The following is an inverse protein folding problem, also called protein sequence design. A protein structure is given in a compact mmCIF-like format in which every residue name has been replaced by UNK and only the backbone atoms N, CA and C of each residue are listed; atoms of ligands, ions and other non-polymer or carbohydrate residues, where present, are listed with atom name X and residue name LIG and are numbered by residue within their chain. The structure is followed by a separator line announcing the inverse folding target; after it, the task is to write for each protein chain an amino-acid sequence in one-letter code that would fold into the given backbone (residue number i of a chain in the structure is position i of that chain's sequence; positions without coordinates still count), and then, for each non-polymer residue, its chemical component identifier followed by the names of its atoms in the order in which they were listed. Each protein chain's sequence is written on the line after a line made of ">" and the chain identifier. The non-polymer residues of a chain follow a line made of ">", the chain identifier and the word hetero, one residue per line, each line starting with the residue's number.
data_IF_922552476389
#
_entry.id   IF_922552476389
#
_cell.length_a   1.000
_cell.length_b   1.000
_cell.length_c   1.000
_cell.angle_alpha   90.00
_cell.angle_beta   90.00
_cell.angle_gamma   90.00
#
_symmetry.space_group_name_H-M   'P 1'
#
loop_
_entity.id
_entity.type
_entity.pdbx_description
1 polymer ?
#
# COMPACT_ATOMS: atom_id res chain seq x y z
N UNK A 1 -27.57 -3.80 8.65
CA UNK A 1 -27.06 -4.90 8.25
C UNK A 1 -27.21 -5.37 7.20
N UNK A 2 -26.04 -5.43 6.23
CA UNK A 2 -25.83 -5.55 4.77
C UNK A 2 -25.22 -6.85 4.78
N UNK A 3 -25.85 -8.12 3.64
CA UNK A 3 -24.74 -9.13 3.40
C UNK A 3 -24.14 -8.69 2.33
N UNK A 4 -23.06 -8.58 2.46
CA UNK A 4 -21.68 -8.54 1.62
C UNK A 4 -20.87 -10.17 1.28
N UNK A 5 -20.45 -10.48 0.25
CA UNK A 5 -19.49 -11.11 -0.09
C UNK A 5 -18.18 -10.47 -0.25
N UNK A 6 -17.09 -11.17 0.37
CA UNK A 6 -15.59 -10.99 1.05
C UNK A 6 -14.88 -9.95 -0.51
N UNK A 7 -15.35 -10.85 -1.83
CA UNK A 7 -14.30 -9.54 -2.91
C UNK A 7 -15.21 -8.28 -2.70
N UNK A 8 -16.31 -7.96 -1.92
CA UNK A 8 -16.95 -6.69 -2.22
C UNK A 8 -16.46 -6.66 -0.88
N UNK A 9 -16.30 -6.96 0.08
CA UNK A 9 -15.68 -6.60 1.62
C UNK A 9 -14.06 -6.00 1.16
N UNK A 10 -13.37 -6.74 0.30
CA UNK A 10 -12.44 -6.36 -0.08
C UNK A 10 -12.18 -5.07 -0.76
N UNK A 11 -13.20 -4.83 -1.70
CA UNK A 11 -12.65 -3.42 -2.57
C UNK A 11 -13.18 -2.20 -1.34
N UNK A 12 -14.04 -2.30 -0.41
CA UNK A 12 -14.43 -1.84 0.88
C UNK A 12 -13.33 -1.46 1.92
N UNK A 13 -12.63 -2.32 1.81
CA UNK A 13 -11.16 -2.38 3.02
C UNK A 13 -9.77 -2.09 2.21
N UNK A 14 -9.88 -1.90 0.82
CA UNK A 14 -8.60 -1.16 0.21
C UNK A 14 -9.28 0.17 -0.17
N UNK A 15 -10.19 0.70 0.30
CA UNK A 15 -10.69 2.40 -0.02
C UNK A 15 -10.89 2.57 1.15
N UNK A 16 -10.41 1.85 2.81
CA UNK A 16 -10.64 2.43 3.46
C UNK A 16 -10.45 3.74 4.18
N UNK A 17 -10.54 4.61 4.50
CA UNK A 17 -9.60 5.89 5.12
C UNK A 17 -8.86 5.46 5.87
N UNK A 18 -7.66 6.16 6.34
CA UNK A 18 -7.23 5.97 7.63
C UNK A 18 -7.68 6.71 8.77
N UNK A 19 -7.66 5.61 9.83
CA UNK A 19 -8.46 6.02 11.04
C UNK A 19 -10.40 5.80 11.03
N UNK A 20 -10.35 5.17 10.00
CA UNK A 20 -11.98 5.10 9.66
C UNK A 20 -12.06 3.40 10.31
N UNK A 21 -13.07 2.93 10.60
CA UNK A 21 -13.86 1.66 11.21
C UNK A 21 -15.01 1.15 10.47
N UNK A 22 -14.63 0.27 9.91
CA UNK A 22 -16.24 -0.83 9.62
C UNK A 22 -15.97 -1.89 10.54
N UNK A 23 -17.64 -2.24 10.72
CA UNK A 23 -17.64 -3.44 11.62
C UNK A 23 -18.48 -4.41 10.66
N UNK A 24 -17.96 -5.75 10.85
CA UNK A 24 -18.50 -6.93 9.96
C UNK A 24 -18.81 -7.75 10.99
N UNK A 25 -19.79 -8.69 10.65
CA UNK A 25 -20.21 -10.10 11.82
C UNK A 25 -19.84 -11.26 10.84
N UNK A 26 -19.20 -12.01 11.53
CA UNK A 26 -19.17 -13.32 10.65
C UNK A 26 -20.14 -14.19 10.56
N UNK A 27 -20.93 -15.00 9.60
CA UNK A 27 -22.28 -15.51 9.93
C UNK A 27 -22.10 -16.85 10.80
N UNK A 28 -20.78 -17.55 10.64
CA UNK A 28 -20.59 -19.11 11.53
C UNK A 28 -20.58 -19.01 12.72
N UNK A 29 -20.03 -17.65 13.40
CA UNK A 29 -19.16 -17.54 14.48
C UNK A 29 -20.05 -16.48 15.47
N UNK A 30 -20.54 -15.98 14.56
CA UNK A 30 -21.39 -14.23 15.45
C UNK A 30 -20.55 -13.14 15.83
N UNK A 31 -19.22 -13.84 16.15
CA UNK A 31 -18.11 -12.60 16.38
C UNK A 31 -18.23 -11.44 15.48
N UNK A 32 -18.28 -10.32 16.57
CA UNK A 32 -17.84 -9.05 15.75
C UNK A 32 -16.25 -8.80 15.41
N UNK A 33 -15.72 -8.17 14.27
CA UNK A 33 -14.62 -8.15 14.14
C UNK A 33 -14.92 -6.25 13.45
N UNK A 34 -14.08 -5.84 13.91
CA UNK A 34 -13.40 -4.15 13.63
C UNK A 34 -12.42 -4.47 12.32
N UNK A 35 -12.81 -3.86 11.22
CA UNK A 35 -11.29 -3.36 10.50
C UNK A 35 -11.49 -2.18 10.04
N UNK A 36 -10.11 -1.45 10.54
CA UNK A 36 -9.42 0.08 10.65
C UNK A 36 -8.41 -0.40 9.86
N UNK A 37 -8.33 0.96 9.27
CA UNK A 37 -7.04 1.65 8.64
C UNK A 37 -6.54 2.43 9.39
N UNK A 38 -5.10 2.21 9.82
CA UNK A 38 -4.32 2.52 10.93
C UNK A 38 -2.95 3.33 9.99
N UNK A 39 -2.54 4.44 9.86
CA UNK A 39 -1.26 4.93 10.29
C UNK A 39 -0.25 4.41 11.29
N UNK A 40 0.36 3.51 11.06
CA UNK A 40 1.51 3.39 11.99
C UNK A 40 2.86 2.63 11.28
N UNK A 41 3.78 3.38 12.06
CA UNK A 41 5.22 3.58 11.64
C UNK A 41 4.98 3.74 9.96
N UNK A 42 4.42 4.84 9.36
CA UNK A 42 4.80 5.67 8.40
C UNK A 42 4.20 4.60 7.30
N UNK A 43 3.61 3.39 7.45
CA UNK A 43 2.60 2.22 6.48
C UNK A 43 1.44 2.70 7.12
N UNK A 44 0.60 2.44 5.81
CA UNK A 44 -0.97 2.39 6.10
C UNK A 44 -1.28 0.63 6.25
N UNK A 45 -1.80 0.60 7.77
CA UNK A 45 -1.85 -0.65 7.81
C UNK A 45 -3.67 -1.11 8.00
N UNK A 46 -3.83 -1.99 7.24
CA UNK A 46 -5.28 -2.79 7.64
C UNK A 46 -5.35 -3.79 8.76
N UNK A 47 -5.51 -3.55 9.76
CA UNK A 47 -6.05 -4.26 11.09
C UNK A 47 -7.23 -4.55 10.92
N UNK A 48 -7.70 -6.42 11.70
CA UNK A 48 -8.80 -6.72 11.49
C UNK A 48 -8.28 -7.28 12.88
N UNK A 49 -9.51 -6.74 14.06
CA UNK A 49 -9.32 -6.84 15.38
C UNK A 49 -10.74 -7.62 15.78
N UNK A 50 -10.61 -8.72 16.73
CA UNK A 50 -11.93 -9.31 17.78
C UNK A 50 -12.35 -8.08 18.66
N UNK A 51 -13.83 -7.71 18.42
CA UNK A 51 -13.94 -6.41 19.53
C UNK A 51 -14.41 -7.07 20.63
N UNK A 52 -13.54 -6.94 21.51
CA UNK A 52 -13.76 -7.40 23.31
C UNK A 52 -12.15 -8.15 22.97
N UNK A 53 -11.32 -8.17 22.49
CA UNK A 53 -9.80 -8.63 22.36
C UNK A 53 -9.66 -10.18 21.87
N UNK A 54 -8.84 -10.58 21.54
CA UNK A 54 -8.13 -12.20 21.56
C UNK A 54 -7.34 -12.60 20.30
N UNK A 55 -8.02 -11.85 19.39
CA UNK A 55 -7.37 -11.91 18.25
C UNK A 55 -7.13 -10.56 17.27
N UNK A 56 -6.24 -10.18 16.56
CA UNK A 56 -5.76 -9.07 15.44
C UNK A 56 -5.03 -9.72 14.15
N UNK A 57 -5.49 -9.07 13.18
CA UNK A 57 -4.64 -9.64 12.12
C UNK A 57 -3.80 -8.36 10.93
N UNK A 58 -3.00 -8.58 10.87
CA UNK A 58 -2.96 -7.37 10.02
C UNK A 58 -2.14 -7.46 8.96
N UNK A 59 -2.56 -6.50 7.90
CA UNK A 59 -2.37 -6.73 6.38
C UNK A 59 -1.66 -5.09 6.07
N UNK A 60 -0.07 -4.97 5.52
CA UNK A 60 0.64 -4.10 5.61
C UNK A 60 0.25 -3.54 3.70
N UNK A 61 -0.06 -2.29 3.82
CA UNK A 61 -0.60 -1.79 2.54
C UNK A 61 0.69 -1.31 1.41
N UNK A 62 1.60 -1.12 2.25
CA UNK A 62 2.44 -0.46 1.35
C UNK A 62 3.12 -1.40 0.28
N UNK A 63 3.32 -2.71 0.47
CA UNK A 63 3.88 -3.73 0.12
C UNK A 63 3.02 -4.17 -1.14
N UNK A 64 2.10 -4.04 -0.65
CA UNK A 64 1.01 -4.86 -2.11
C UNK A 64 -0.42 -4.10 -2.04
N UNK A 65 -1.29 -3.63 -2.60
CA UNK A 65 -2.49 -2.78 -2.45
C UNK A 65 -3.42 -3.46 -3.21
N UNK A 66 -3.40 -4.81 -4.08
CA UNK A 66 -3.93 -5.60 -4.85
C UNK A 66 -5.24 -6.20 -4.17
N UNK A 67 -6.43 -5.67 -4.77
CA UNK A 67 -7.30 -6.36 -4.20
C UNK A 67 -7.84 -7.99 -4.21
N UNK A 68 -7.14 -7.97 -5.04
CA UNK A 68 -6.57 -10.09 -4.73
C UNK A 68 -6.23 -9.96 -3.44
N UNK A 69 -4.75 -10.12 -3.24
CA UNK A 69 -4.48 -10.38 -2.51
C UNK A 69 -5.03 -10.50 -0.83
N UNK A 70 -5.90 -8.42 -0.84
CA UNK A 70 -6.67 -8.23 0.41
C UNK A 70 -7.76 -9.01 0.35
N UNK A 71 -8.16 -9.87 -0.53
CA UNK A 71 -9.42 -10.58 -1.46
C UNK A 71 -8.94 -12.29 -0.16
N UNK A 72 -7.74 -12.88 -0.57
CA UNK A 72 -7.04 -13.50 0.08
C UNK A 72 -6.95 -13.82 0.83
N UNK A 73 -6.42 -12.43 1.88
CA UNK A 73 -5.81 -12.19 3.35
C UNK A 73 -6.92 -12.61 3.92
N UNK A 74 -8.47 -11.48 3.63
CA UNK A 74 -9.89 -11.68 4.08
C UNK A 74 -10.60 -13.06 4.08
N UNK A 75 -10.06 -13.94 2.91
CA UNK A 75 -10.58 -15.52 2.52
C UNK A 75 -9.90 -16.37 3.68
N UNK A 76 -8.40 -15.92 4.39
CA UNK A 76 -7.81 -16.90 5.27
C UNK A 76 -7.86 -16.40 6.84
N UNK A 77 -8.01 -15.00 7.29
CA UNK A 77 -9.47 -14.46 8.49
C UNK A 77 -10.42 -15.13 8.50
N UNK A 78 -11.16 -15.05 7.61
CA UNK A 78 -12.39 -15.80 7.69
C UNK A 78 -12.46 -16.97 7.50
N UNK A 79 -11.57 -18.16 7.17
CA UNK A 79 -11.44 -19.16 7.27
C UNK A 79 -12.59 -19.72 6.12
N UNK A 80 -12.90 -19.24 4.90
CA UNK A 80 -13.24 -19.73 4.01
C UNK A 80 -12.56 -20.08 2.21
N UNK A 81 -12.76 -21.15 1.70
CA UNK A 81 -12.30 -21.35 0.59
C UNK A 81 -13.24 -20.83 -0.82
N UNK A 82 -14.25 -20.09 -0.51
CA UNK A 82 -15.51 -20.00 -1.43
C UNK A 82 -15.44 -18.26 -1.56
N UNK A 83 -15.29 -17.60 -2.70
CA UNK A 83 -15.53 -16.23 -2.95
C UNK A 83 -17.13 -15.78 -2.44
N UNK A 84 -17.86 -16.90 -2.43
CA UNK A 84 -18.94 -16.11 -2.09
C UNK A 84 -19.77 -16.66 -0.81
N UNK A 85 -18.47 -16.79 0.43
CA UNK A 85 -19.11 -16.83 1.83
C UNK A 85 -18.99 -14.87 2.48
N UNK A 86 -20.48 -14.90 2.76
CA UNK A 86 -20.76 -13.62 2.81
C UNK A 86 -20.65 -13.32 4.70
N UNK A 87 -20.27 -11.85 4.94
CA UNK A 87 -19.91 -11.55 5.95
C UNK A 87 -21.40 -9.79 5.84
N UNK A 88 -21.62 -10.30 7.11
CA UNK A 88 -22.73 -9.00 7.32
C UNK A 88 -21.57 -7.41 7.71
N UNK A 89 -22.15 -6.74 6.76
CA UNK A 89 -21.32 -5.32 7.21
C UNK A 89 -22.48 -4.48 7.84
N UNK A 90 -22.36 -3.95 9.22
CA UNK A 90 -22.53 -3.57 10.55
C UNK A 90 -22.68 -2.08 10.13
N UNK A 91 -23.75 -1.49 10.48
CA UNK A 91 -24.22 -0.07 10.37
C UNK A 91 -24.01 0.41 11.67
N UNK A 92 -23.38 1.85 11.73
CA UNK A 92 -22.76 2.28 13.39
C UNK A 92 -23.48 1.72 14.37
N UNK A 93 -25.31 2.10 14.46
CA UNK A 93 -25.84 1.82 15.14
C UNK A 93 -26.43 0.33 15.84
N UNK A 94 -26.68 -0.78 14.86
CA UNK A 94 -26.13 -1.97 15.18
C UNK A 94 -24.98 -2.47 16.06
N UNK A 95 -23.90 -1.57 16.05
CA UNK A 95 -22.46 -2.27 16.91
C UNK A 95 -23.21 -1.98 18.62
N UNK A 96 -23.60 -0.61 18.42
CA UNK A 96 -23.26 -0.01 19.99
C UNK A 96 -24.58 -0.71 21.25
N UNK A 97 -24.91 -1.86 21.38
CA UNK A 97 -25.58 -2.21 22.20
C UNK A 97 -24.60 -3.09 23.15
N UNK A 98 -23.90 -4.14 22.32
CA UNK A 98 -22.62 -4.55 22.94
C UNK A 98 -21.56 -4.18 23.27
N UNK A 99 -20.89 -2.64 22.92
CA UNK A 99 -19.63 -1.67 23.33
C UNK A 99 -20.10 -0.85 24.46
N UNK A 100 -20.31 -1.67 25.95
CA UNK A 100 -20.61 -0.94 26.82
C UNK A 100 -19.46 -0.03 27.55
N UNK A 101 -18.16 0.06 26.99
CA UNK A 101 -16.79 0.38 28.10
C UNK A 101 -15.78 0.88 27.04
N UNK A 102 -15.59 1.43 26.95
CA UNK A 102 -13.89 2.29 26.18
C UNK A 102 -12.87 0.62 26.36
N UNK A 103 -12.76 0.10 25.22
CA UNK A 103 -11.76 -0.58 25.05
C UNK A 103 -10.75 -0.18 24.14
N UNK A 104 -9.85 -0.42 24.74
CA UNK A 104 -8.34 -0.01 23.54
C UNK A 104 -7.67 -1.80 23.29
N UNK A 105 -6.90 -1.62 22.10
CA UNK A 105 -6.29 -2.98 21.60
C UNK A 105 -5.33 -1.90 21.65
N UNK A 106 -4.05 -2.70 22.37
CA UNK A 106 -2.57 -2.25 22.34
C UNK A 106 -1.67 -3.69 21.71
N UNK A 107 -0.52 -2.97 21.84
CA UNK A 107 0.75 -3.70 20.84
C UNK A 107 2.09 -3.25 20.98
N UNK A 108 3.11 -3.81 21.25
CA UNK A 108 4.35 -3.42 21.09
C UNK A 108 4.89 -3.33 19.65
N UNK A 109 5.75 -2.31 19.39
CA UNK A 109 6.20 -2.47 18.33
C UNK A 109 8.02 -2.82 18.53
N UNK A 110 8.89 -3.10 17.51
CA UNK A 110 10.37 -2.43 17.57
C UNK A 110 10.89 -2.54 16.41
N UNK A 111 12.03 -1.55 16.56
CA UNK A 111 12.92 -0.78 15.69
C UNK A 111 13.77 -2.14 15.35
N UNK A 112 13.97 -2.49 13.61
CA UNK A 112 14.57 -3.60 13.33
C UNK A 112 15.64 -3.11 12.32
N UNK A 113 17.20 -3.27 12.78
CA UNK A 113 18.53 -2.66 12.35
C UNK A 113 18.94 -3.98 11.76
N UNK A 114 18.84 -4.66 10.59
CA UNK A 114 19.69 -5.68 9.95
C UNK A 114 20.86 -5.20 9.29
N UNK A 115 22.12 -5.59 8.94
CA UNK A 115 23.46 -5.49 8.20
C UNK A 115 22.73 -4.78 6.48
N UNK A 116 23.17 -4.08 6.19
CA UNK A 116 22.79 -3.86 4.45
C UNK A 116 21.50 -3.09 4.30
N UNK A 117 20.65 -2.95 5.39
CA UNK A 117 19.02 -2.91 5.07
C UNK A 117 18.84 -1.45 5.91
N UNK A 118 18.17 -0.76 5.49
CA UNK A 118 18.01 0.16 6.16
C UNK A 118 16.72 0.27 7.18
N UNK A 119 16.96 0.69 8.52
CA UNK A 119 16.49 0.51 9.92
C UNK A 119 14.88 0.89 9.74
N UNK A 120 13.86 -0.04 9.83
CA UNK A 120 12.46 0.11 9.69
C UNK A 120 11.80 -0.29 10.68
N UNK A 121 10.95 0.54 11.38
CA UNK A 121 10.13 -0.26 12.59
C UNK A 121 9.39 -0.74 11.69
N UNK A 122 9.05 -2.20 12.54
CA UNK A 122 8.24 -3.14 12.05
C UNK A 122 7.67 -3.46 13.69
N UNK A 123 5.89 -4.15 13.52
CA UNK A 123 5.07 -4.63 14.57
C UNK A 123 5.57 -5.95 14.50
N UNK A 124 5.67 -6.75 15.33
CA UNK A 124 5.73 -7.96 15.94
C UNK A 124 4.98 -8.79 15.74
N UNK A 125 4.54 -9.34 14.31
CA UNK A 125 3.05 -9.98 13.92
C UNK A 125 3.08 -11.15 14.39
N UNK A 126 4.30 -11.86 14.79
CA UNK A 126 4.73 -13.50 15.41
C UNK A 126 4.29 -13.11 17.07
N UNK A 127 3.21 -13.72 17.70
CA UNK A 127 3.08 -13.95 19.06
C UNK A 127 2.99 -12.80 20.37
N UNK A 128 3.34 -11.44 20.01
CA UNK A 128 3.04 -10.22 20.88
C UNK A 128 1.89 -10.39 21.42
N UNK A 129 1.88 -9.94 22.95
CA UNK A 129 0.50 -10.26 23.55
C UNK A 129 -0.19 -8.76 23.13
N UNK A 130 -1.65 -8.99 22.74
CA UNK A 130 -2.34 -7.71 22.50
C UNK A 130 -2.89 -7.22 23.63
N UNK A 131 -2.59 -6.01 24.26
CA UNK A 131 -3.15 -5.55 25.30
C UNK A 131 -4.56 -4.68 25.71
N UNK A 132 -5.00 -5.01 26.53
CA UNK A 132 -6.47 -3.83 26.76
C UNK A 132 -5.83 -2.63 26.98
N UNK A 133 -5.43 -2.26 27.59
CA UNK A 133 -4.41 -1.01 27.95
C UNK A 133 -3.30 -0.32 27.31
N UNK A 134 -3.01 0.64 27.49
CA UNK A 134 -1.14 1.39 27.39
C UNK A 134 -0.19 0.80 28.45
N UNK A 135 -0.71 0.65 29.72
CA UNK A 135 -0.34 0.37 31.02
C UNK A 135 0.48 -0.48 31.25
N UNK A 136 -0.41 -1.69 30.44
CA UNK A 136 -0.21 -3.24 30.46
C UNK A 136 0.41 -3.33 29.40
N UNK A 137 0.51 -2.89 27.88
CA UNK A 137 2.05 -3.05 27.16
C UNK A 137 3.19 -2.41 27.64
N UNK A 138 2.93 -1.18 28.30
CA UNK A 138 4.52 -0.39 28.84
C UNK A 138 5.08 -1.37 29.82
N UNK A 139 3.94 -2.07 30.86
CA UNK A 139 4.58 -3.02 31.34
C UNK A 139 4.97 -4.18 30.90
N UNK A 140 4.63 -4.62 29.90
CA UNK A 140 5.07 -5.38 29.17
C UNK A 140 6.36 -5.15 28.48
N UNK A 141 6.78 -3.75 28.55
CA UNK A 141 7.99 -3.81 28.10
C UNK A 141 9.05 -3.71 28.65
N UNK A 142 8.80 -3.31 29.79
CA UNK A 142 9.68 -2.99 31.14
C UNK A 142 10.15 -4.37 31.78
N UNK A 143 9.37 -5.47 32.15
CA UNK A 143 9.39 -6.48 32.02
C UNK A 143 9.90 -7.43 30.86
N UNK A 144 10.12 -7.45 30.47
CA UNK A 144 10.98 -7.61 28.67
C UNK A 144 12.24 -7.00 28.30
N UNK A 145 12.79 -5.69 29.20
CA UNK A 145 13.70 -4.81 28.97
C UNK A 145 15.42 -5.83 29.19
N UNK A 146 15.73 -5.89 27.76
CA UNK A 146 16.67 -6.78 27.56
C UNK A 146 16.97 -8.32 27.58
N UNK A 147 15.36 -8.39 27.47
CA UNK A 147 15.49 -10.12 27.17
C UNK A 147 14.92 -10.25 25.37
N UNK A 148 15.24 -11.52 24.94
CA UNK A 148 14.92 -11.54 23.11
C UNK A 148 13.46 -11.42 23.14
N UNK A 149 12.88 -10.93 22.00
CA UNK A 149 11.33 -10.54 21.68
C UNK A 149 11.17 -12.04 20.91
N UNK A 150 9.85 -12.46 21.16
CA UNK A 150 9.60 -13.19 20.27
C UNK A 150 9.07 -12.38 18.70
N UNK A 151 9.77 -12.79 17.98
CA UNK A 151 9.37 -11.96 16.02
C UNK A 151 9.82 -12.51 15.30
N UNK A 152 9.35 -11.96 14.34
CA UNK A 152 10.05 -12.85 13.18
C UNK A 152 11.55 -11.99 12.70
N UNK A 153 11.98 -11.60 13.94
CA UNK A 153 13.33 -11.16 13.46
C UNK A 153 14.18 -11.32 14.31
N UNK A 154 15.28 -11.72 14.28
CA UNK A 154 16.29 -12.09 15.43
C UNK A 154 16.20 -10.90 16.65
N UNK A 155 15.95 -11.58 17.74
CA UNK A 155 16.33 -10.57 18.88
C UNK A 155 16.83 -9.39 19.03
N UNK A 156 18.16 -9.85 18.39
CA UNK A 156 19.69 -8.89 18.40
C UNK A 156 19.61 -7.78 17.31
N UNK A 157 18.50 -7.87 16.47
CA UNK A 157 17.97 -7.15 15.38
C UNK A 157 17.29 -6.25 15.61
N UNK A 158 16.52 -6.32 17.08
CA UNK A 158 15.49 -5.51 17.63
C UNK A 158 15.68 -4.78 18.66
N UNK A 159 15.33 -3.64 18.41
CA UNK A 159 15.56 -2.43 19.66
C UNK A 159 14.23 -1.23 20.27
N UNK A 160 14.22 -0.50 20.45
CA UNK A 160 13.74 0.71 20.55
C UNK A 160 11.86 0.42 21.12
N UNK A 161 12.05 -1.06 22.07
CA UNK A 161 10.08 -1.11 21.88
C UNK A 161 9.39 0.13 22.24
N UNK A 162 8.29 0.03 21.84
CA UNK A 162 6.91 0.83 21.81
C UNK A 162 5.52 0.42 21.84
N UNK A 163 4.94 0.94 22.96
CA UNK A 163 3.58 0.70 23.02
C UNK A 163 2.85 1.13 22.00
N UNK A 164 1.73 0.94 20.63
CA UNK A 164 0.91 1.08 20.42
C UNK A 164 -0.75 0.88 20.18
N UNK A 165 -1.62 1.81 20.09
CA UNK A 165 -2.69 1.59 19.54
C UNK A 165 -2.83 0.63 18.42
N UNK A 166 -3.55 0.11 18.09
CA UNK A 166 -4.24 -1.21 17.26
C UNK A 166 -5.30 -0.60 17.20
N UNK A 167 -6.08 -0.71 17.86
CA UNK A 167 -7.54 -0.40 17.80
C UNK A 167 -8.24 -0.05 18.99
N UNK A 168 -9.24 1.07 18.94
CA UNK A 168 -10.19 1.29 19.62
C UNK A 168 -11.70 1.05 19.47
N UNK A 169 -12.34 1.01 20.56
CA UNK A 169 -14.33 1.03 20.11
C UNK A 169 -15.08 1.99 21.45
N UNK A 170 -15.19 2.87 20.74
CA UNK A 170 -15.85 3.92 21.75
C UNK A 170 -17.35 4.15 21.05
N UNK A 171 -18.35 4.26 21.61
CA UNK A 171 -19.18 5.17 21.21
C UNK A 171 -19.38 6.44 21.17
N UNK A 172 -18.98 7.01 20.31
CA UNK A 172 -18.61 9.17 20.16
C UNK A 172 -19.94 9.26 20.61
N UNK A 173 -19.49 10.05 22.09
CA UNK A 173 -21.14 11.15 22.61
C UNK A 173 -20.48 12.44 22.05
N UNK A 174 -19.54 11.92 21.40
CA UNK A 174 -18.80 13.53 20.73
C UNK A 174 -19.99 13.77 19.21
N UNK A 175 -20.60 12.98 18.70
CA UNK A 175 -20.98 13.36 17.75
C UNK A 175 -22.83 13.90 17.70
N UNK A 176 -22.31 14.71 18.54
CA UNK A 176 -23.47 15.99 18.78
C UNK A 176 -22.69 17.45 18.65
N UNK A 177 -22.15 17.47 17.02
CA UNK A 177 -22.28 18.13 16.21
C UNK A 177 -22.75 18.53 15.14
N UNK A 178 -23.67 18.96 15.29
CA UNK A 178 -24.81 19.65 14.98
C UNK A 178 -24.64 20.15 12.96
N UNK A 179 -25.50 19.58 12.59
CA UNK A 179 -25.85 19.76 11.48
C UNK A 179 -25.94 21.33 10.84
N UNK A 180 -24.97 21.85 10.94
CA UNK A 180 -24.80 23.26 10.29
C UNK A 180 -23.10 23.37 9.75
N UNK A 181 -22.56 23.57 8.69
CA UNK A 181 -21.74 23.64 7.97
C UNK A 181 -19.69 23.74 8.71
N UNK A 182 -19.62 22.88 8.45
CA UNK A 182 -18.01 22.59 8.05
C UNK A 182 -18.22 22.24 6.48
N UNK A 183 -17.78 22.77 5.53
CA UNK A 183 -16.36 22.73 4.47
C UNK A 183 -15.13 22.49 5.15
N UNK A 184 -14.62 21.59 5.41
CA UNK A 184 -13.52 20.94 5.23
C UNK A 184 -13.70 19.36 4.97
N UNK A 185 -12.77 20.24 3.36
CA UNK A 185 -12.35 19.19 2.45
C UNK A 185 -11.36 18.35 3.11
N UNK A 186 -12.08 16.98 3.70
CA UNK A 186 -10.62 16.06 3.41
C UNK A 186 -9.45 15.26 2.59
N UNK A 187 -8.62 15.99 2.60
CA UNK A 187 -7.96 15.03 1.38
C UNK A 187 -7.71 14.32 0.76
N UNK A 188 -8.50 14.18 -0.33
CA UNK A 188 -8.33 12.73 -0.63
C UNK A 188 -7.03 12.53 -1.78
N UNK A 189 -6.18 12.03 -0.77
CA UNK A 189 -5.20 11.46 -1.19
C UNK A 189 -5.15 10.49 -2.71
N UNK A 190 -6.08 9.26 -2.54
CA UNK A 190 -5.85 8.25 -3.29
C UNK A 190 -6.56 9.40 -4.94
N UNK A 191 -7.09 10.19 -4.81
CA UNK A 191 -7.44 11.04 -5.95
C UNK A 191 -6.15 11.98 -6.52
N UNK A 192 -5.45 12.88 -5.35
CA UNK A 192 -4.16 13.03 -5.40
C UNK A 192 -2.95 12.31 -6.01
N UNK A 193 -3.07 10.78 -5.72
CA UNK A 193 -1.84 10.21 -6.05
C UNK A 193 -2.01 9.99 -7.74
N UNK A 194 -3.63 9.12 -7.46
CA UNK A 194 -4.06 9.15 -9.29
C UNK A 194 -3.77 10.06 -10.35
N UNK A 195 -4.54 11.39 -9.53
CA UNK A 195 -3.92 12.88 -10.66
C UNK A 195 -2.91 13.09 -10.94
N UNK A 196 -1.95 12.76 -9.64
CA UNK A 196 -0.35 12.67 -9.85
C UNK A 196 0.39 12.04 -10.91
N UNK A 197 -0.65 10.69 -11.39
CA UNK A 197 0.33 9.97 -12.02
C UNK A 197 -0.24 10.14 -13.30
N UNK A 198 -1.62 10.75 -13.31
CA UNK A 198 -2.00 11.13 -14.83
C UNK A 198 -1.17 12.62 -15.24
N UNK A 199 -1.00 13.29 -14.27
CA UNK A 199 -0.24 14.35 -14.87
C UNK A 199 1.33 14.31 -15.15
N UNK A 200 1.93 12.96 -14.45
CA UNK A 200 3.24 12.94 -15.20
C UNK A 200 3.11 12.04 -16.78
N UNK A 201 2.28 11.12 -16.51
CA UNK A 201 1.74 10.41 -17.89
C UNK A 201 1.85 11.52 -18.68
N UNK A 202 0.43 12.40 -18.62
CA UNK A 202 0.70 13.41 -19.61
C UNK A 202 1.49 14.62 -19.82
N UNK A 203 2.12 14.37 -18.72
CA UNK A 203 3.61 15.23 -18.81
C UNK A 203 4.47 14.76 -20.02
N UNK A 204 4.96 13.36 -19.82
CA UNK A 204 5.42 12.50 -20.72
C UNK A 204 4.84 12.41 -22.13
N UNK A 205 3.37 12.47 -22.33
CA UNK A 205 3.06 12.45 -23.53
C UNK A 205 3.23 13.78 -24.50
N UNK A 206 3.35 15.05 -23.81
CA UNK A 206 3.79 16.76 -24.12
C UNK A 206 4.82 16.46 -24.42
N UNK A 207 6.06 16.02 -23.51
CA UNK A 207 7.47 16.06 -24.03
C UNK A 207 7.55 15.55 -24.95
N UNK A 208 7.09 14.36 -25.16
CA UNK A 208 7.57 13.29 -26.89
C UNK A 208 6.48 14.20 -27.71
N UNK A 209 5.12 14.57 -27.29
CA UNK A 209 4.19 15.80 -28.85
C UNK A 209 5.54 16.66 -29.06
N UNK A 210 5.45 17.20 -28.28
CA UNK A 210 6.48 18.79 -28.55
C UNK A 210 7.42 18.50 -29.03
N UNK A 211 8.75 16.83 -28.85
CA UNK A 211 9.13 17.25 -29.89
C UNK A 211 9.26 16.48 -30.86
N UNK A 212 8.01 16.23 -31.36
CA UNK A 212 7.49 15.65 -32.91
C UNK A 212 7.68 14.00 -32.26
N UNK A 213 7.77 13.20 -31.27
CA UNK A 213 8.00 11.85 -31.08
C UNK A 213 7.12 11.14 -30.90
N UNK A 214 7.05 9.72 -31.54
CA UNK A 214 5.94 8.74 -31.31
C UNK A 214 6.77 7.50 -30.53
N UNK A 215 7.96 7.59 -30.40
CA UNK A 215 8.71 6.80 -29.49
C UNK A 215 10.30 7.04 -29.09
N UNK A 216 10.45 7.47 -28.19
CA UNK A 216 12.31 7.34 -27.68
C UNK A 216 13.00 6.01 -27.32
N UNK A 217 13.79 5.66 -28.08
CA UNK A 217 14.58 5.18 -27.29
C UNK A 217 15.43 5.34 -26.08
N UNK A 218 15.68 4.75 -24.73
CA UNK A 218 16.83 4.99 -24.19
C UNK A 218 17.90 4.04 -24.25
N UNK A 219 17.69 3.06 -24.17
CA UNK A 219 18.93 2.15 -24.45
C UNK A 219 20.01 2.56 -24.96
N UNK A 220 21.31 2.27 -24.31
CA UNK A 220 22.38 2.39 -24.52
C UNK A 220 22.55 4.31 -24.76
N UNK A 221 21.52 5.12 -24.48
CA UNK A 221 21.65 6.93 -23.97
C UNK A 221 21.77 6.95 -22.63
N UNK A 222 21.07 6.47 -22.09
CA UNK A 222 21.20 6.86 -20.47
C UNK A 222 22.07 5.73 -19.72
N UNK A 223 22.36 6.65 -19.01
CA UNK A 223 23.55 6.10 -17.95
C UNK A 223 23.02 5.27 -16.78
N UNK A 224 22.28 5.59 -15.80
CA UNK A 224 21.44 5.17 -14.98
C UNK A 224 19.35 5.12 -15.77
N UNK A 225 19.26 3.85 -16.42
CA UNK A 225 17.95 3.61 -17.04
C UNK A 225 17.30 3.47 -15.80
N UNK A 226 15.74 4.03 -15.52
CA UNK A 226 14.60 3.39 -14.55
C UNK A 226 14.79 1.86 -14.77
N UNK A 227 14.72 1.24 -13.39
CA UNK A 227 14.34 -0.31 -13.23
C UNK A 227 12.83 -0.19 -12.91
N UNK A 228 12.46 -1.00 -13.48
CA UNK A 228 11.02 -1.60 -13.23
C UNK A 228 10.60 -2.92 -12.92
N UNK A 229 9.83 -3.02 -11.99
CA UNK A 229 8.82 -4.68 -11.67
C UNK A 229 8.34 -5.08 -12.86
N UNK A 230 7.72 -5.82 -13.44
CA UNK A 230 6.97 -6.77 -14.49
C UNK A 230 6.36 -8.51 -13.85
N UNK A 231 5.31 -8.89 -14.66
CA UNK A 231 5.38 -10.23 -14.51
C UNK A 231 5.14 -10.77 -15.66
N UNK A 232 6.55 -11.48 -16.05
CA UNK A 232 6.25 -12.36 -17.91
C UNK A 232 5.87 -13.37 -17.12
N UNK A 233 4.63 -13.82 -16.97
CA UNK A 233 2.92 -14.84 -17.05
C UNK A 233 4.05 -15.98 -15.88
N UNK A 234 5.51 -16.07 -15.50
CA UNK A 234 6.20 -17.40 -15.33
C UNK A 234 6.87 -16.88 -13.54
N UNK A 235 7.72 -15.89 -14.02
CA UNK A 235 8.74 -15.18 -12.90
C UNK A 235 8.22 -13.36 -12.92
N UNK A 236 8.70 -13.23 -12.09
CA UNK A 236 8.60 -11.79 -12.09
C UNK A 236 10.73 -10.86 -12.16
N UNK A 237 10.32 -10.33 -12.62
CA UNK A 237 11.55 -9.30 -13.50
C UNK A 237 11.54 -7.54 -13.66
N UNK A 238 13.19 -7.30 -12.69
CA UNK A 238 13.26 -6.31 -12.81
C UNK A 238 14.07 -5.87 -13.71
N UNK A 239 13.87 -5.24 -14.78
CA UNK A 239 14.32 -4.87 -16.08
C UNK A 239 14.75 -3.12 -16.32
N UNK A 240 15.51 -2.68 -16.90
CA UNK A 240 15.69 -1.49 -17.24
C UNK A 240 14.47 -1.02 -18.08
N UNK A 241 13.58 0.43 -18.20
CA UNK A 241 13.17 0.99 -19.25
C UNK A 241 13.95 1.19 -20.92
N UNK A 242 13.84 0.50 -21.87
CA UNK A 242 14.35 0.28 -23.04
C UNK A 242 14.21 1.31 -23.92
N UNK A 243 12.57 1.82 -23.71
CA UNK A 243 11.85 2.70 -24.71
C UNK A 243 10.58 2.99 -24.14
N UNK A 244 9.96 4.79 -24.22
CA UNK A 244 8.97 4.88 -24.56
C UNK A 244 8.22 5.25 -25.17
N UNK A 245 7.21 4.68 -25.61
CA UNK A 245 6.02 5.17 -26.94
C UNK A 245 4.82 5.55 -26.61
N UNK A 246 4.46 6.02 -27.49
CA UNK A 246 3.10 6.99 -27.55
C UNK A 246 1.75 6.29 -27.76
N UNK A 247 0.80 5.81 -27.06
CA UNK A 247 -0.53 4.63 -27.48
C UNK A 247 -1.81 5.74 -27.77
N UNK A 248 -2.49 5.00 -27.97
CA UNK A 248 -3.68 5.91 -28.06
C UNK A 248 -4.63 6.66 -27.10
N UNK A 249 -4.22 5.55 -25.76
CA UNK A 249 -5.05 5.54 -24.38
C UNK A 249 -3.91 6.30 -23.53
N UNK A 250 -2.42 6.04 -23.61
CA UNK A 250 -1.34 7.29 -22.68
C UNK A 250 0.06 6.85 -23.71
N UNK A 251 0.72 6.03 -22.87
CA UNK A 251 1.91 5.46 -23.25
C UNK A 251 2.30 4.14 -22.94
N UNK A 252 3.00 3.75 -23.66
CA UNK A 252 3.99 1.87 -23.23
C UNK A 252 5.19 2.55 -23.18
N UNK A 253 5.37 1.26 -22.38
CA UNK A 253 7.21 1.31 -21.94
C UNK A 253 7.67 -0.32 -22.40
N UNK A 254 8.63 -0.02 -23.37
CA UNK A 254 9.25 -1.74 -23.14
C UNK A 254 10.50 -1.81 -22.41
N UNK A 255 10.32 -3.00 -21.91
CA UNK A 255 11.53 -3.60 -20.81
C UNK A 255 12.06 -4.56 -21.49
N UNK A 256 13.66 -5.30 -21.21
CA UNK A 256 14.04 -6.14 -21.53
C UNK A 256 15.22 -6.51 -20.46
N UNK A 257 15.02 -7.68 -19.86
CA UNK A 257 16.18 -8.45 -19.04
C UNK A 257 17.41 -9.08 -19.76
N UNK A 258 18.16 -8.73 -19.70
CA UNK A 258 19.42 -9.01 -21.01
C UNK A 258 19.82 -9.97 -20.88
N UNK A 259 19.78 -10.91 -19.39
CA UNK A 259 20.42 -12.12 -18.96
C UNK A 259 19.74 -13.22 -19.31
N UNK A 260 18.22 -12.89 -19.10
CA UNK A 260 17.16 -14.09 -19.51
C UNK A 260 16.47 -14.17 -21.20
N UNK A 261 17.24 -12.88 -21.47
CA UNK A 261 16.54 -12.46 -22.90
C UNK A 261 15.27 -12.81 -22.81
N UNK A 262 14.21 -11.94 -22.27
CA UNK A 262 12.99 -11.86 -21.90
C UNK A 262 12.66 -9.86 -22.17
N UNK A 263 11.97 -9.81 -23.57
CA UNK A 263 11.22 -8.46 -23.10
C UNK A 263 9.80 -8.47 -23.18
N UNK A 264 8.90 -7.31 -22.44
CA UNK A 264 7.80 -6.80 -22.94
C UNK A 264 7.39 -5.61 -23.29
N UNK A 265 6.12 -5.40 -23.50
CA UNK A 265 5.53 -4.06 -23.17
C UNK A 265 4.67 -3.93 -22.33
N UNK A 266 4.85 -2.47 -21.29
CA UNK A 266 3.63 -2.79 -20.27
C UNK A 266 2.97 -1.22 -20.79
N UNK A 267 1.60 -1.29 -20.59
CA UNK A 267 1.01 -0.42 -20.42
C UNK A 267 0.27 0.70 -19.99
N UNK A 268 0.41 1.89 -19.79
CA UNK A 268 -0.16 2.90 -18.94
C UNK A 268 -2.04 2.68 -18.33
N UNK A 269 -2.77 2.53 -19.37
CA UNK A 269 -4.09 2.04 -19.67
C UNK A 269 -4.31 1.04 -19.04
N UNK A 270 -3.72 -0.73 -18.47
CA UNK A 270 -3.51 -1.67 -18.43
C UNK A 270 -3.28 -1.52 -16.85
N UNK A 271 -3.07 -0.44 -16.28
CA UNK A 271 -2.75 -0.27 -14.74
C UNK A 271 -1.56 -1.62 -14.20
N UNK A 272 -0.32 -1.37 -15.38
CA UNK A 272 0.52 -1.90 -15.19
C UNK A 272 1.28 -1.81 -13.78
N UNK A 273 1.85 -2.84 -12.94
CA UNK A 273 2.56 -2.41 -11.53
C UNK A 273 3.80 -1.10 -12.35
N UNK A 274 4.48 -1.06 -13.25
CA UNK A 274 5.42 0.36 -13.39
C UNK A 274 4.62 1.34 -13.55
N UNK A 275 3.54 1.26 -13.61
CA UNK A 275 2.72 2.79 -13.89
C UNK A 275 1.99 3.17 -12.19
N UNK A 276 2.33 2.54 -11.53
CA UNK A 276 1.56 2.75 -10.37
C UNK A 276 2.52 3.13 -9.12
N UNK A 277 3.94 3.51 -9.56
CA UNK A 277 4.83 3.56 -8.42
C UNK A 277 5.50 5.08 -9.25
N UNK A 278 4.69 6.51 -8.26
CA UNK A 278 4.99 7.54 -8.37
C UNK A 278 6.59 7.88 -9.15
N UNK A 279 7.42 6.85 -8.10
CA UNK A 279 9.16 7.88 -8.35
C UNK A 279 9.47 6.85 -9.16
N UNK A 280 9.07 5.71 -10.09
CA UNK A 280 9.52 5.30 -11.32
C UNK A 280 8.84 6.30 -12.27
N UNK A 281 7.50 6.71 -12.79
CA UNK A 281 7.18 7.30 -13.28
C UNK A 281 7.78 8.95 -13.79
N UNK A 282 8.32 9.50 -12.53
CA UNK A 282 9.37 10.63 -12.40
C UNK A 282 10.69 10.15 -13.08
N UNK A 283 10.82 9.01 -12.58
CA UNK A 283 12.61 8.72 -13.33
C UNK A 283 12.38 8.26 -14.57
N UNK A 284 11.08 7.67 -15.37
CA UNK A 284 11.07 7.63 -16.63
C UNK A 284 10.91 8.96 -17.50
N UNK A 285 10.28 10.10 -16.64
CA UNK A 285 9.78 11.10 -17.32
C UNK A 285 11.25 11.59 -17.62
N UNK A 286 12.31 11.60 -16.30
CA UNK A 286 13.81 12.22 -16.20
C UNK A 286 14.60 11.54 -17.64
N UNK A 287 14.50 10.68 -17.29
CA UNK A 287 15.20 9.48 -18.50
C UNK A 287 15.14 10.06 -19.92
N UNK A 288 13.83 10.23 -20.48
CA UNK A 288 13.03 10.70 -21.47
C UNK A 288 14.01 12.27 -21.91
N UNK A 289 13.69 13.60 -21.07
CA UNK A 289 14.02 14.18 -21.15
C UNK A 289 15.60 14.05 -21.66
N UNK A 290 16.38 13.45 -20.62
CA UNK A 290 17.68 13.02 -20.97
C UNK A 290 18.32 12.69 -22.59
N UNK A 291 17.05 11.69 -22.83
CA UNK A 291 16.95 10.66 -23.99
C UNK A 291 17.28 11.75 -25.25
N UNK A 292 16.39 12.88 -24.80
CA UNK A 292 16.21 14.10 -25.72
C UNK A 292 17.24 14.64 -26.32
N UNK A 293 17.62 15.30 -24.99
CA UNK A 293 18.67 16.16 -25.00
C UNK A 293 20.13 15.95 -25.58
N UNK A 294 20.16 14.18 -25.53
CA UNK A 294 21.17 13.67 -25.90
C UNK A 294 21.26 13.53 -27.60
N UNK A 295 19.79 13.18 -27.42
CA UNK A 295 19.58 13.01 -29.05
C UNK A 295 19.91 14.23 -29.93
N UNK A 296 19.74 15.27 -29.21
CA UNK A 296 19.17 16.73 -30.15
C UNK A 296 20.91 17.32 -29.77
N UNK A 297 21.92 16.66 -28.61
CA UNK A 297 23.39 17.54 -29.07
C UNK A 297 24.08 16.45 -30.33
N UNK A 298 23.46 15.11 -30.38
CA UNK A 298 24.06 14.34 -31.28
C UNK A 298 23.73 14.92 -32.94
N UNK A 299 22.60 15.51 -32.96
CA UNK A 299 22.23 15.83 -34.21
C UNK A 299 22.97 17.00 -34.30
N UNK A 300 22.74 17.66 -33.48
CA UNK A 300 23.75 19.53 -33.96
C UNK A 300 25.23 19.04 -33.99
N UNK A 301 25.96 18.20 -33.62
CA UNK A 301 27.39 17.89 -33.82
C UNK A 301 27.32 17.22 -35.15
N UNK A 302 26.50 16.52 -35.67
CA UNK A 302 26.47 15.91 -36.72
C UNK A 302 26.22 17.17 -38.06
N UNK A 303 25.30 18.02 -37.79
CA UNK A 303 24.77 19.36 -38.56
C UNK A 303 26.02 20.59 -38.61
N UNK A 304 27.22 20.70 -37.88
CA UNK A 304 28.26 21.30 -37.77
C UNK A 304 29.79 20.67 -38.10
N UNK A 305 29.79 19.40 -38.32
CA UNK A 305 30.79 18.44 -38.77
C UNK A 305 30.48 18.47 -40.47
N UNK A 306 29.54 19.00 -41.26
CA UNK A 306 28.83 18.70 -42.15
C UNK A 306 29.28 19.95 -43.18
#
# INVERSE_FOLDING_TARGET
>A
MKEIPINQLAKIVCDLPVKEKIVVRQKSTNGLLGITCSDIFDSDLIIISQIGGGFAAIFDTSTDNEEVEMCTWLQNIFQSSDYDKTVYLLDKEEVFPELQSMNELWGVTFKVSQPNCHPSRTLSISECALFPSREEAETWIDIHRGMSYDSAFYSEDCSEPKAVLIDSWQRNNEDKISIATVNKVVPNFTGRINNLREDIICNIISILKENELSKILLDGIIEEPTYVLWFGGKSWYDSPVTAVSLTDKGISIDVEDQFENVSTTLYSNDADLAFKNLSWLESIRDNVLEAIKATKAVQKDIQHSL
#
